data_IF_419412868887
#
_entry.id   IF_419412868887
#
_cell.length_a   1.000
_cell.length_b   1.000
_cell.length_c   1.000
_cell.angle_alpha   90.00
_cell.angle_beta   90.00
_cell.angle_gamma   90.00
#
_symmetry.space_group_name_H-M   'P 1'
#
loop_
_entity.id
_entity.type
_entity.pdbx_description
1 polymer ?
#
# COMPACT_ATOMS: atom_id res chain seq x y z
N UNK A 1 8.30 21.74 1.12
CA UNK A 1 9.61 22.68 2.05
C UNK A 1 9.05 23.84 1.44
N UNK A 2 8.96 24.38 0.12
CA UNK A 2 8.53 25.43 -1.08
C UNK A 2 7.31 26.05 -0.59
N UNK A 3 6.16 25.28 -0.35
CA UNK A 3 4.82 26.06 0.09
C UNK A 3 5.11 26.51 1.84
N UNK A 4 5.98 25.49 2.73
CA UNK A 4 6.35 26.38 4.14
C UNK A 4 7.01 27.61 4.04
N UNK A 5 8.30 27.27 3.39
CA UNK A 5 8.73 28.85 3.29
C UNK A 5 9.55 28.65 2.01
N UNK A 6 8.99 29.80 0.94
CA UNK A 6 10.20 29.95 -0.29
C UNK A 6 11.22 30.05 -0.11
N UNK A 7 11.88 30.77 0.82
CA UNK A 7 13.19 30.99 0.69
C UNK A 7 14.01 30.55 2.10
N UNK A 8 13.59 29.75 2.58
CA UNK A 8 14.00 28.36 3.27
C UNK A 8 15.58 28.03 3.12
N UNK A 9 16.50 28.01 4.34
CA UNK A 9 17.90 27.91 3.89
C UNK A 9 18.05 26.84 5.10
N UNK A 10 19.12 26.01 5.06
CA UNK A 10 19.61 25.18 5.50
C UNK A 10 19.81 26.15 7.58
N UNK A 11 20.48 26.34 7.51
CA UNK A 11 20.12 27.66 9.00
C UNK A 11 18.94 28.10 9.48
N UNK A 12 17.84 27.90 8.70
CA UNK A 12 16.62 28.01 9.41
C UNK A 12 15.93 26.77 9.82
N UNK A 13 16.31 25.82 9.51
CA UNK A 13 16.33 24.65 10.32
C UNK A 13 16.67 23.93 11.28
N UNK A 14 16.40 24.72 12.60
CA UNK A 14 16.55 24.84 13.62
C UNK A 14 15.96 23.47 14.21
N UNK A 15 15.83 23.06 16.10
CA UNK A 15 14.79 22.49 16.25
C UNK A 15 13.72 23.50 16.27
N UNK A 16 13.80 24.93 16.15
CA UNK A 16 12.52 25.44 16.50
C UNK A 16 11.78 25.62 14.88
N UNK A 17 13.36 25.58 13.88
CA UNK A 17 12.30 25.38 12.32
C UNK A 17 11.70 24.14 12.04
N UNK A 18 12.38 23.34 13.18
CA UNK A 18 11.99 22.03 12.55
C UNK A 18 10.55 21.47 13.46
N UNK A 19 10.22 22.03 14.39
CA UNK A 19 9.04 22.57 15.45
C UNK A 19 7.83 23.15 14.19
N UNK A 20 8.31 24.61 13.75
CA UNK A 20 7.01 25.03 13.30
C UNK A 20 7.28 24.15 11.76
N UNK A 21 8.09 23.76 10.79
CA UNK A 21 7.43 22.76 9.93
C UNK A 21 6.66 21.36 10.28
N UNK A 22 6.50 21.39 11.75
CA UNK A 22 5.46 19.79 12.08
C UNK A 22 4.31 21.01 12.09
N UNK A 23 4.40 22.04 12.52
CA UNK A 23 2.96 22.31 13.19
C UNK A 23 2.58 23.05 11.64
N UNK A 24 3.24 23.55 10.93
CA UNK A 24 2.54 23.70 9.44
C UNK A 24 1.81 22.49 8.81
N UNK A 25 2.73 20.93 9.27
CA UNK A 25 2.20 19.95 8.17
C UNK A 25 0.82 19.31 9.22
N UNK A 26 0.40 19.88 10.50
CA UNK A 26 -0.44 19.72 11.05
C UNK A 26 -1.76 20.35 11.07
N UNK A 27 -1.06 21.53 10.74
CA UNK A 27 -2.57 22.67 10.98
C UNK A 27 -3.18 23.24 9.84
N UNK A 28 -1.77 23.43 8.76
CA UNK A 28 -2.00 23.68 7.36
C UNK A 28 -2.41 22.71 6.53
N UNK A 29 -2.46 21.53 6.46
CA UNK A 29 -2.56 20.79 5.73
C UNK A 29 -3.09 19.33 6.68
N UNK A 30 -3.58 19.33 7.82
CA UNK A 30 -4.27 18.33 8.66
C UNK A 30 -3.94 17.59 8.06
N UNK A 31 -2.65 17.03 8.60
CA UNK A 31 -1.36 15.07 8.49
C UNK A 31 -1.45 14.69 10.06
N UNK A 32 -1.69 13.44 9.93
CA UNK A 32 -2.13 12.84 11.15
C UNK A 32 -0.63 12.38 11.25
N UNK A 33 -0.16 12.28 12.67
CA UNK A 33 0.80 12.29 13.05
C UNK A 33 1.91 11.14 12.83
N UNK A 34 1.64 10.10 11.90
CA UNK A 34 2.20 8.71 11.02
C UNK A 34 2.72 9.54 10.03
N UNK A 35 1.93 10.40 9.11
CA UNK A 35 2.52 11.30 8.14
C UNK A 35 3.32 12.08 8.35
N UNK A 36 3.38 12.56 9.25
CA UNK A 36 4.22 14.07 9.98
C UNK A 36 5.81 13.45 10.44
N UNK A 37 5.86 12.22 10.66
CA UNK A 37 6.42 11.47 11.38
C UNK A 37 7.48 10.90 9.83
N UNK A 38 6.76 10.47 8.92
CA UNK A 38 7.62 10.17 8.13
C UNK A 38 8.04 11.06 6.64
N UNK A 39 7.05 12.48 6.99
CA UNK A 39 7.68 13.61 6.31
C UNK A 39 9.21 14.01 6.38
N UNK A 40 9.13 14.42 8.21
CA UNK A 40 10.16 14.43 8.82
C UNK A 40 11.15 13.49 8.73
N UNK A 41 11.26 12.25 8.85
CA UNK A 41 12.22 10.99 9.07
C UNK A 41 12.89 11.29 7.30
N UNK A 42 12.16 11.57 5.98
CA UNK A 42 12.22 12.28 4.63
C UNK A 42 13.65 13.63 4.84
N UNK A 43 13.02 14.63 5.72
CA UNK A 43 13.43 15.23 6.11
C UNK A 43 15.18 15.45 6.59
N UNK A 44 15.06 14.61 7.56
CA UNK A 44 16.15 14.39 8.28
C UNK A 44 17.16 13.46 7.71
N UNK A 45 16.66 12.69 6.48
CA UNK A 45 17.53 11.89 5.32
C UNK A 45 18.21 12.98 4.83
N UNK A 46 17.60 13.95 4.12
CA UNK A 46 17.98 14.89 3.36
C UNK A 46 19.28 15.61 3.99
N UNK A 47 18.50 16.48 4.86
CA UNK A 47 19.57 17.01 5.63
C UNK A 47 20.93 16.44 5.80
N UNK A 48 20.50 15.08 6.65
CA UNK A 48 22.16 14.16 7.24
C UNK A 48 22.77 13.60 5.53
N UNK A 49 21.87 13.67 4.10
CA UNK A 49 23.06 13.27 3.21
C UNK A 49 23.75 14.89 2.52
N UNK A 50 22.57 15.91 3.02
CA UNK A 50 23.42 17.18 2.52
C UNK A 50 24.66 17.68 3.43
N UNK A 51 24.57 17.56 4.69
CA UNK A 51 25.51 17.92 5.31
C UNK A 51 26.72 16.96 5.39
N UNK A 52 26.84 15.57 4.95
CA UNK A 52 27.84 14.87 4.56
C UNK A 52 28.16 14.94 3.08
N UNK A 53 27.58 15.55 1.81
CA UNK A 53 28.17 16.23 0.65
C UNK A 53 28.60 17.66 1.22
N UNK A 54 28.90 17.68 2.27
CA UNK A 54 29.31 19.90 2.60
C UNK A 54 28.91 20.67 2.35
N UNK A 55 27.17 20.61 2.04
CA UNK A 55 26.39 21.94 1.44
C UNK A 55 26.13 22.53 2.70
N UNK A 56 26.13 22.05 4.16
CA UNK A 56 25.02 22.93 5.56
C UNK A 56 26.58 22.31 6.72
N UNK A 57 26.41 22.70 7.64
CA UNK A 57 26.57 22.25 9.04
C UNK A 57 25.93 22.45 10.03
N UNK A 58 24.63 22.35 9.63
CA UNK A 58 23.40 22.37 11.03
C UNK A 58 23.12 21.09 11.14
N UNK A 59 23.54 20.87 12.61
CA UNK A 59 22.98 19.65 13.04
C UNK A 59 21.77 19.03 13.81
N UNK A 60 21.13 19.97 13.62
CA UNK A 60 20.18 20.18 14.83
C UNK A 60 19.33 19.25 14.15
N UNK A 61 18.70 18.70 13.67
CA UNK A 61 17.80 17.37 13.04
C UNK A 61 18.22 16.73 13.88
N UNK A 62 19.57 16.06 14.59
CA UNK A 62 19.88 14.97 15.26
C UNK A 62 19.12 14.98 16.38
N UNK A 63 19.64 16.09 17.29
CA UNK A 63 18.94 15.97 18.31
C UNK A 63 17.36 16.16 18.33
N UNK A 64 16.52 16.77 17.77
CA UNK A 64 15.41 17.06 17.41
C UNK A 64 14.73 15.80 17.39
N UNK A 65 13.95 15.57 18.64
CA UNK A 65 12.90 13.82 18.93
C UNK A 65 11.51 14.67 19.26
N UNK A 66 10.57 14.97 18.25
CA UNK A 66 9.61 15.04 18.68
C UNK A 66 8.47 14.30 18.82
N UNK A 67 7.88 14.62 20.39
CA UNK A 67 7.13 13.17 21.09
C UNK A 67 5.77 13.38 20.00
N UNK A 68 5.55 12.74 19.15
CA UNK A 68 4.19 12.67 18.16
C UNK A 68 3.34 11.21 18.74
N UNK A 69 2.44 11.06 18.74
CA UNK A 69 1.78 10.65 19.97
C UNK A 69 1.61 9.47 18.23
N UNK A 70 1.22 8.27 18.05
CA UNK A 70 0.93 6.95 17.32
C UNK A 70 0.13 5.91 17.77
N UNK A 71 -0.80 5.33 16.94
CA UNK A 71 -1.60 3.81 17.55
C UNK A 71 -0.65 2.79 16.72
N UNK A 72 -0.98 1.90 17.25
CA UNK A 72 -0.03 0.80 16.28
C UNK A 72 -1.60 0.47 14.92
N UNK A 73 -0.76 0.05 13.80
CA UNK A 73 -1.52 0.16 12.72
C UNK A 73 -2.62 -1.58 12.80
N UNK A 74 -3.28 -0.86 12.44
CA UNK A 74 -4.69 -2.33 12.54
C UNK A 74 -4.23 -2.66 11.29
N UNK A 75 -3.65 -4.02 11.06
CA UNK A 75 -3.99 -5.04 9.62
C UNK A 75 -5.50 -5.29 9.51
N UNK A 76 -6.08 -4.76 8.41
CA UNK A 76 -7.09 -5.29 7.66
C UNK A 76 -7.10 -6.18 6.91
N UNK A 77 -7.62 -7.47 6.73
CA UNK A 77 -7.32 -8.45 6.62
C UNK A 77 -8.37 -9.44 5.97
N UNK A 78 -8.71 -10.47 5.11
CA UNK A 78 -9.96 -11.32 4.59
C UNK A 78 -10.08 -12.30 5.64
N UNK A 79 -10.88 -12.87 6.45
CA UNK A 79 -10.98 -14.19 6.86
C UNK A 79 -10.83 -15.15 5.32
N UNK A 80 -10.80 -16.35 5.99
CA UNK A 80 -11.38 -17.23 4.71
C UNK A 80 -12.53 -17.17 4.06
N UNK A 81 -13.65 -16.91 4.67
CA UNK A 81 -14.61 -17.22 4.66
C UNK A 81 -15.49 -15.85 3.50
N UNK A 82 -14.69 -14.85 3.88
CA UNK A 82 -14.74 -13.55 3.21
C UNK A 82 -14.12 -14.02 2.14
N UNK A 83 -13.19 -14.18 2.03
CA UNK A 83 -12.14 -14.65 0.39
C UNK A 83 -12.88 -15.52 -0.03
N UNK A 84 -13.44 -16.45 -0.12
CA UNK A 84 -14.20 -17.73 -0.58
C UNK A 84 -15.64 -16.73 -0.78
N UNK A 85 -15.90 -15.78 -0.24
CA UNK A 85 -17.08 -15.03 -0.63
C UNK A 85 -17.06 -14.15 -2.06
N UNK A 86 -15.93 -13.48 -1.84
CA UNK A 86 -15.54 -12.99 -2.94
C UNK A 86 -14.72 -13.79 -4.40
N UNK A 87 -14.19 -14.98 -3.79
CA UNK A 87 -13.90 -15.79 -5.26
C UNK A 87 -14.78 -15.69 -6.10
N UNK A 88 -15.85 -16.59 -5.40
CA UNK A 88 -17.25 -17.01 -5.95
C UNK A 88 -18.10 -16.44 -5.97
N UNK A 89 -17.98 -15.10 -5.84
CA UNK A 89 -19.06 -13.51 -6.33
C UNK A 89 -19.45 -13.94 -7.88
N UNK A 90 -20.54 -13.78 -7.78
CA UNK A 90 -20.97 -13.78 -9.71
C UNK A 90 -21.29 -12.24 -9.95
N UNK A 91 -20.08 -11.94 -10.71
CA UNK A 91 -19.95 -10.67 -11.18
C UNK A 91 -20.86 -10.45 -12.09
N UNK A 92 -22.02 -9.38 -11.98
CA UNK A 92 -22.82 -8.87 -13.28
C UNK A 92 -22.38 -8.37 -14.32
N UNK A 93 -22.97 -8.87 -14.92
CA UNK A 93 -22.74 -8.37 -16.50
C UNK A 93 -22.35 -6.81 -17.12
N UNK A 94 -23.32 -6.32 -16.33
CA UNK A 94 -22.68 -4.50 -16.11
C UNK A 94 -21.57 -4.18 -15.65
N UNK A 95 -20.49 -5.34 -15.07
CA UNK A 95 -19.41 -5.06 -14.10
C UNK A 95 -18.48 -5.95 -14.67
N UNK A 96 -18.57 -6.43 -15.97
CA UNK A 96 -17.89 -7.96 -16.08
C UNK A 96 -16.27 -7.02 -15.69
N UNK A 97 -15.72 -5.71 -16.06
CA UNK A 97 -14.56 -5.28 -15.35
C UNK A 97 -14.23 -6.18 -14.14
N UNK A 98 -14.47 -6.08 -13.29
CA UNK A 98 -14.24 -6.04 -12.03
C UNK A 98 -13.82 -8.48 -11.76
N UNK A 99 -14.10 -8.99 -12.98
CA UNK A 99 -14.05 -10.08 -12.86
C UNK A 99 -12.47 -10.46 -13.42
N UNK A 100 -11.87 -9.59 -14.21
CA UNK A 100 -10.20 -9.54 -13.96
C UNK A 100 -9.71 -9.10 -12.52
N UNK A 101 -10.59 -8.46 -11.94
CA UNK A 101 -10.11 -7.44 -10.29
C UNK A 101 -10.36 -8.71 -9.26
N UNK A 102 -11.53 -9.19 -8.98
CA UNK A 102 -11.57 -10.45 -8.63
C UNK A 102 -10.62 -11.58 -8.26
N UNK A 103 -9.90 -11.88 -9.80
CA UNK A 103 -9.51 -12.84 -10.09
C UNK A 103 -7.67 -12.26 -9.87
N UNK A 104 -7.21 -11.29 -10.15
CA UNK A 104 -5.98 -11.16 -10.04
C UNK A 104 -6.03 -11.00 -8.07
N UNK A 105 -6.69 -10.44 -7.31
CA UNK A 105 -6.52 -10.27 -5.80
C UNK A 105 -6.83 -11.02 -5.35
N UNK A 106 -7.97 -11.83 -5.63
CA UNK A 106 -7.89 -13.78 -5.32
C UNK A 106 -6.40 -13.86 -5.07
N UNK A 107 -6.05 -14.31 -6.29
CA UNK A 107 -4.16 -15.06 -6.89
C UNK A 107 -3.52 -14.66 -6.19
N UNK A 108 -3.30 -12.95 -5.63
CA UNK A 108 -2.25 -12.70 -4.31
C UNK A 108 -2.66 -13.16 -3.35
N UNK A 109 -4.25 -13.26 -2.68
CA UNK A 109 -4.17 -13.94 -1.94
C UNK A 109 -4.05 -15.60 -1.67
N UNK A 110 -4.34 -16.46 -2.09
CA UNK A 110 -3.82 -17.57 -2.52
C UNK A 110 -2.47 -18.13 -2.77
N UNK A 111 -1.75 -16.83 -3.06
CA UNK A 111 0.12 -17.26 -3.23
C UNK A 111 0.27 -15.93 -2.26
N UNK A 112 0.06 -15.40 -1.54
CA UNK A 112 0.78 -14.53 -0.63
C UNK A 112 1.65 -13.92 -1.51
N UNK A 113 1.48 -13.45 -2.41
CA UNK A 113 2.25 -12.67 -3.60
C UNK A 113 1.94 -11.01 -3.05
N UNK A 114 2.85 -10.09 -3.00
CA UNK A 114 2.35 -8.86 -3.42
C UNK A 114 1.95 -8.33 -4.64
N UNK A 115 1.07 -7.54 -4.98
CA UNK A 115 0.35 -6.95 -6.03
C UNK A 115 1.81 -6.95 -7.01
N UNK A 116 2.57 -6.39 -7.04
CA UNK A 116 3.59 -6.00 -7.82
C UNK A 116 4.50 -6.99 -8.44
N UNK A 117 4.34 -8.35 -7.49
CA UNK A 117 5.15 -9.58 -7.72
C UNK A 117 4.04 -9.93 -9.06
N UNK A 118 2.88 -10.13 -8.61
CA UNK A 118 1.21 -10.69 -9.79
C UNK A 118 1.80 -9.84 -10.78
N UNK A 119 1.69 -8.44 -10.90
CA UNK A 119 1.91 -7.49 -12.32
C UNK A 119 2.97 -7.91 -13.02
N UNK A 120 4.23 -8.40 -12.58
CA UNK A 120 5.10 -8.92 -13.59
C UNK A 120 5.29 -10.37 -13.60
N UNK A 121 4.17 -11.30 -13.03
CA UNK A 121 4.10 -12.57 -13.53
C UNK A 121 4.37 -13.08 -14.91
N UNK A 122 5.37 -13.55 -15.48
CA UNK A 122 5.25 -14.28 -16.72
C UNK A 122 4.50 -15.97 -16.40
N UNK A 123 4.34 -15.94 -18.32
CA UNK A 123 3.71 -17.20 -18.25
C UNK A 123 5.05 -18.38 -17.88
N UNK A 124 6.54 -18.14 -18.21
CA UNK A 124 7.49 -18.63 -18.37
C UNK A 124 7.72 -18.97 -16.91
N UNK A 125 7.39 -18.32 -15.87
CA UNK A 125 7.65 -18.35 -14.63
C UNK A 125 6.53 -19.26 -13.85
N UNK A 126 6.63 -19.71 -14.71
CA UNK A 126 5.02 -21.11 -13.73
C UNK A 126 5.68 -22.25 -14.38
N UNK A 127 5.73 -23.23 -13.83
CA UNK A 127 6.46 -24.27 -14.15
C UNK A 127 6.11 -25.45 -13.33
N UNK A 128 5.41 -26.63 -13.53
CA UNK A 128 5.03 -27.88 -12.93
C UNK A 128 4.37 -27.55 -11.22
N UNK A 129 3.81 -26.91 -11.63
CA UNK A 129 2.41 -26.40 -10.53
C UNK A 129 3.06 -25.59 -9.16
N UNK A 130 4.05 -25.00 -9.88
CA UNK A 130 4.57 -23.89 -9.08
C UNK A 130 5.16 -22.48 -9.67
N UNK A 131 5.16 -21.74 -8.95
CA UNK A 131 5.55 -20.13 -9.37
C UNK A 131 7.29 -20.20 -9.04
N UNK A 132 7.99 -19.88 -10.29
CA UNK A 132 9.80 -19.35 -9.80
C UNK A 132 9.84 -17.92 -9.99
N UNK A 133 9.84 -17.39 -9.03
CA UNK A 133 9.90 -15.61 -9.03
C UNK A 133 10.85 -15.43 -8.26
N UNK A 134 11.42 -13.95 -8.93
CA UNK A 134 12.15 -13.40 -8.01
C UNK A 134 11.13 -12.28 -7.87
N UNK A 135 11.48 -11.66 -6.59
CA UNK A 135 10.29 -10.47 -5.65
C UNK A 135 10.77 -9.26 -6.20
N UNK A 136 10.00 -8.88 -6.62
CA UNK A 136 10.53 -6.70 -7.34
C UNK A 136 10.86 -6.42 -5.89
N UNK A 137 10.83 -6.42 -4.54
CA UNK A 137 10.91 -5.34 -3.61
C UNK A 137 12.23 -5.88 -2.67
N UNK A 138 12.29 -7.41 -2.96
CA UNK A 138 13.48 -7.55 -1.68
C UNK A 138 14.64 -8.44 -2.75
N UNK A 139 14.21 -8.78 -3.79
CA UNK A 139 15.18 -9.21 -5.02
C UNK A 139 15.04 -10.66 -4.24
N UNK A 140 14.56 -11.53 -3.80
CA UNK A 140 14.25 -12.99 -3.13
C UNK A 140 13.72 -13.89 -4.00
N UNK A 141 14.39 -14.79 -4.45
CA UNK A 141 13.92 -16.03 -4.98
C UNK A 141 13.01 -17.12 -4.11
N UNK A 142 11.72 -16.74 -4.90
CA UNK A 142 10.74 -17.72 -4.38
C UNK A 142 10.32 -18.81 -5.37
N UNK A 143 9.89 -20.01 -4.93
CA UNK A 143 9.29 -21.33 -5.43
C UNK A 143 8.20 -21.16 -4.33
N UNK A 144 6.79 -21.14 -5.08
CA UNK A 144 5.37 -20.94 -4.58
C UNK A 144 4.47 -22.31 -5.07
N UNK A 145 4.14 -23.48 -4.31
CA UNK A 145 3.20 -24.35 -5.02
C UNK A 145 2.04 -23.70 -5.19
N UNK A 146 1.69 -23.79 -6.16
CA UNK A 146 -0.05 -23.61 -7.05
C UNK A 146 -0.87 -24.76 -6.10
N UNK A 147 -1.85 -24.09 -5.56
CA UNK A 147 -3.21 -24.44 -4.77
C UNK A 147 -4.24 -24.65 -5.72
N UNK A 148 -4.94 -25.68 -5.38
CA UNK A 148 -6.42 -25.45 -6.59
C UNK A 148 -7.34 -24.18 -6.99
N UNK A 149 -6.82 -23.47 -6.06
CA UNK A 149 -7.47 -22.03 -6.40
C UNK A 149 -7.11 -21.28 -7.16
N UNK A 150 -5.46 -21.15 -6.53
CA UNK A 150 -4.80 -20.51 -7.51
C UNK A 150 -3.80 -20.77 -9.22
N UNK A 151 -4.41 -22.10 -8.86
CA UNK A 151 -4.28 -23.17 -10.19
C UNK A 151 -5.00 -22.82 -10.83
N UNK A 152 -6.62 -23.04 -10.92
CA UNK A 152 -8.07 -22.33 -11.90
C UNK A 152 -7.81 -20.89 -12.44
N UNK A 153 -7.59 -20.26 -11.68
CA UNK A 153 -7.51 -18.34 -11.76
C UNK A 153 -6.63 -18.74 -13.06
N UNK A 154 -5.24 -19.33 -12.76
CA UNK A 154 -4.43 -19.64 -14.37
C UNK A 154 -5.07 -20.14 -14.95
N UNK A 155 -5.47 -21.17 -15.19
CA UNK A 155 -6.28 -21.95 -16.18
C UNK A 155 -7.44 -21.27 -16.59
N UNK A 156 -7.81 -20.49 -15.59
CA UNK A 156 -9.25 -19.60 -16.86
C UNK A 156 -8.47 -18.46 -17.91
N UNK A 157 -7.21 -18.24 -17.44
CA UNK A 157 -6.64 -17.86 -18.52
C UNK A 157 -5.28 -18.07 -19.47
N UNK A 158 -5.36 -19.55 -19.33
CA UNK A 158 -4.56 -20.31 -20.48
C UNK A 158 -5.22 -20.01 -22.38
N UNK A 159 -4.05 -19.70 -22.74
CA UNK A 159 -4.13 -19.35 -23.81
C UNK A 159 -4.85 -18.04 -24.29
N UNK A 160 -5.07 -16.99 -23.39
CA UNK A 160 -5.33 -15.65 -23.43
C UNK A 160 -4.03 -15.03 -23.62
N UNK A 161 -3.67 -14.26 -24.65
CA UNK A 161 -2.43 -13.66 -24.75
C UNK A 161 -2.55 -11.98 -24.03
N UNK A 162 -1.36 -11.96 -23.40
CA UNK A 162 -1.34 -11.08 -22.63
C UNK A 162 0.22 -9.73 -23.18
N UNK A 163 0.05 -8.83 -22.68
CA UNK A 163 1.23 -7.87 -22.94
C UNK A 163 2.88 -8.11 -22.43
N UNK A 164 3.45 -8.02 -22.83
CA UNK A 164 4.71 -8.29 -22.52
C UNK A 164 4.93 -10.22 -21.51
N UNK A 165 4.07 -10.97 -22.26
CA UNK A 165 3.96 -12.46 -22.08
C UNK A 165 3.42 -12.62 -20.44
N UNK A 166 2.32 -11.67 -19.97
CA UNK A 166 2.06 -11.80 -18.52
C UNK A 166 1.04 -13.35 -18.01
N UNK A 167 1.07 -13.47 -17.28
CA UNK A 167 0.61 -14.94 -16.86
C UNK A 167 -1.00 -14.14 -16.68
N UNK A 168 -1.49 -12.87 -16.16
CA UNK A 168 -2.88 -12.43 -15.56
C UNK A 168 -2.88 -11.36 -16.25
N UNK A 169 -4.64 -11.01 -15.99
CA UNK A 169 -5.06 -9.40 -16.54
C UNK A 169 -4.50 -8.49 -15.75
N UNK A 170 -3.69 -8.04 -14.98
CA UNK A 170 -3.26 -7.05 -14.02
C UNK A 170 -3.57 -5.81 -14.63
N UNK A 171 -4.19 -4.96 -14.20
CA UNK A 171 -4.42 -3.22 -14.15
C UNK A 171 -3.15 -2.43 -13.56
N UNK A 172 -3.97 -1.31 -13.59
CA UNK A 172 -3.09 -0.06 -12.50
C UNK A 172 -3.37 -0.73 -11.20
N UNK A 173 -2.18 -0.03 -10.36
CA UNK A 173 -2.22 -0.13 -8.67
C UNK A 173 -3.28 0.70 -8.48
N UNK A 174 -3.56 1.77 -9.05
CA UNK A 174 -4.48 3.04 -7.85
C UNK A 174 -6.15 2.35 -8.20
N UNK A 175 -6.63 1.97 -9.85
CA UNK A 175 -7.29 1.12 -10.47
C UNK A 175 -7.96 0.04 -9.90
N UNK A 176 -7.06 -1.13 -9.18
CA UNK A 176 -7.01 -2.34 -8.57
C UNK A 176 -7.18 -2.04 -7.33
N UNK A 177 -6.76 -0.86 -6.47
CA UNK A 177 -7.11 -0.27 -5.12
C UNK A 177 -8.84 -0.28 -5.33
N UNK A 178 -9.07 0.63 -6.51
CA UNK A 178 -10.44 1.36 -6.34
C UNK A 178 -11.54 0.68 -6.46
N UNK A 179 -11.35 -0.72 -7.32
CA UNK A 179 -12.11 -1.75 -7.90
C UNK A 179 -12.23 -3.05 -6.66
N UNK A 180 -11.01 -3.28 -5.79
CA UNK A 180 -11.08 -3.73 -4.97
C UNK A 180 -12.38 -3.46 -3.89
N UNK A 181 -12.09 -2.30 -3.87
CA UNK A 181 -13.43 -1.72 -2.88
C UNK A 181 -14.98 -1.82 -3.33
N UNK A 182 -14.85 -1.33 -4.70
CA UNK A 182 -15.95 -1.34 -5.32
C UNK A 182 -16.73 -3.27 -5.44
N UNK A 183 -15.86 -3.79 -5.50
CA UNK A 183 -15.95 -5.69 -5.53
C UNK A 183 -16.54 -5.62 -4.09
N UNK A 184 -15.36 -5.48 -2.72
CA UNK A 184 -16.06 -5.72 -1.86
C UNK A 184 -17.57 -5.30 -0.82
N UNK A 185 -17.76 -4.20 -1.64
CA UNK A 185 -19.15 -3.72 -1.39
C UNK A 185 -19.71 -4.36 -2.09
N UNK A 186 -19.62 -5.15 -3.13
CA UNK A 186 -20.52 -5.88 -4.01
C UNK A 186 -21.10 -7.04 -2.97
N UNK A 187 -19.81 -7.40 -2.59
CA UNK A 187 -19.99 -9.06 -1.90
C UNK A 187 -20.28 -8.86 -0.58
N UNK A 188 -20.46 -7.79 -0.14
CA UNK A 188 -21.18 -7.28 1.49
C UNK A 188 -20.38 -7.29 2.34
N UNK A 189 -18.94 -6.90 2.26
CA UNK A 189 -18.35 -6.90 3.30
C UNK A 189 -17.90 -5.23 3.91
N UNK A 190 -19.45 -5.22 4.55
CA UNK A 190 -19.97 -4.04 5.19
C UNK A 190 -19.59 -3.99 6.83
N UNK A 191 -18.70 -4.68 7.54
CA UNK A 191 -18.11 -4.98 8.78
C UNK A 191 -18.38 -3.67 9.05
N UNK A 192 -18.36 -2.85 10.34
CA UNK A 192 -17.73 -2.06 10.74
C UNK A 192 -16.23 -1.64 11.42
N UNK A 193 -15.40 -1.40 10.84
CA UNK A 193 -13.84 -1.51 11.31
C UNK A 193 -13.54 -0.05 11.53
N UNK A 194 -12.71 0.42 12.82
CA UNK A 194 -12.74 1.51 13.14
C UNK A 194 -11.42 1.80 13.25
N UNK A 195 -10.88 3.01 12.39
CA UNK A 195 -9.80 3.45 12.32
C UNK A 195 -9.10 4.40 13.31
N UNK A 196 -8.39 4.41 14.28
CA UNK A 196 -7.90 5.30 15.24
C UNK A 196 -6.33 5.83 14.92
N UNK A 197 -6.23 7.02 14.89
CA UNK A 197 -4.85 7.67 15.08
C UNK A 197 -4.66 9.41 15.63
N UNK A 198 -3.74 9.99 15.35
CA UNK A 198 -3.79 11.18 16.13
C UNK A 198 -3.24 12.32 15.17
N UNK A 199 -4.08 13.29 15.55
CA UNK A 199 -3.80 14.59 15.02
C UNK A 199 -3.32 15.73 15.90
N UNK A 200 -1.82 15.98 16.06
CA UNK A 200 -1.42 16.56 17.61
C UNK A 200 -1.42 15.53 18.24
N UNK A 201 -2.10 16.39 19.47
CA UNK A 201 -2.40 15.25 20.76
C UNK A 201 -4.03 14.60 20.82
N UNK A 202 -4.61 14.85 19.65
CA UNK A 202 -5.94 14.58 19.86
C UNK A 202 -6.28 12.97 19.06
N UNK A 203 -6.82 12.26 19.61
CA UNK A 203 -7.17 10.82 19.24
C UNK A 203 -8.27 10.93 18.57
N UNK A 204 -8.38 10.67 17.04
CA UNK A 204 -9.72 10.70 15.97
C UNK A 204 -9.47 9.00 15.88
N UNK A 205 -11.26 8.54 16.38
CA UNK A 205 -11.48 7.51 16.38
C UNK A 205 -12.75 7.35 14.59
N UNK A 206 -12.06 6.95 13.73
CA UNK A 206 -12.77 7.06 12.41
C UNK A 206 -13.89 5.51 12.27
N UNK A 207 -15.03 5.26 11.47
CA UNK A 207 -15.56 3.98 11.68
C UNK A 207 -16.04 3.71 9.70
N UNK A 208 -15.81 2.64 9.29
CA UNK A 208 -15.69 2.73 8.12
C UNK A 208 -16.17 1.29 7.93
N UNK A 209 -17.01 1.09 6.56
CA UNK A 209 -16.63 -0.22 6.18
C UNK A 209 -16.12 -0.87 5.72
N UNK A 210 -15.66 -2.18 6.11
CA UNK A 210 -14.57 -2.97 5.89
C UNK A 210 -13.88 -2.85 4.35
N UNK A 211 -14.78 -2.79 3.33
CA UNK A 211 -14.59 -2.90 1.66
C UNK A 211 -14.13 -1.61 1.78
N UNK A 212 -14.21 -0.22 2.16
CA UNK A 212 -13.58 0.86 1.90
C UNK A 212 -12.28 0.96 2.49
N UNK A 213 -11.44 -0.05 3.27
CA UNK A 213 -10.28 -0.28 4.18
C UNK A 213 -9.74 -1.38 3.19
N UNK A 214 -10.33 -2.02 2.15
CA UNK A 214 -9.84 -3.27 1.18
C UNK A 214 -9.00 -2.76 0.59
N UNK A 215 -7.26 -3.41 -0.23
CA UNK A 215 -6.76 -2.53 -1.35
C UNK A 215 -5.76 -3.92 -1.71
N UNK A 216 -5.10 -4.02 -2.71
CA UNK A 216 -3.34 -4.51 -2.25
C UNK A 216 -2.41 -5.07 -1.67
N UNK A 217 -2.79 -4.80 -0.33
CA UNK A 217 -2.06 -5.15 0.69
C UNK A 217 -3.14 -5.52 1.80
N UNK A 218 -4.44 -5.85 1.12
CA UNK A 218 -5.04 -6.79 1.98
C UNK A 218 -5.24 -8.11 2.13
N UNK A 219 -4.14 -8.73 1.81
CA UNK A 219 -3.90 -10.31 1.11
C UNK A 219 -2.87 -10.82 2.34
#
# INVERSE_FOLDING_TARGET
>A
LYIFSPNLSFDDLTEKGLADFITHLRDEKGLRNSTIGKQLGFLKWFLKWSANNGYHKNMAYLSFKPKLKTTEKRIIYLTWDELMTVYNFPIPESKKYLDRVRDVFCFCCFTSLRYSDVYNLKRFDIKNGALHITTVKTADSLTIDLNKYSQAILDKYDGVPFEDNKALPVISNQKMNDYIKELGQLCGLDQPETVTYYVGNERVDEVYPKYELMGTHTV
#
